data_IF_762028415274
#
_entry.id   IF_762028415274
#
_cell.length_a   1.000
_cell.length_b   1.000
_cell.length_c   1.000
_cell.angle_alpha   90.00
_cell.angle_beta   90.00
_cell.angle_gamma   90.00
#
_symmetry.space_group_name_H-M   'P 1'
#
loop_
_entity.id
_entity.type
_entity.pdbx_description
1 polymer ?
#
# COMPACT_ATOMS: atom_id res chain seq x y z
N UNK A 1 24.76 6.52 23.68
CA UNK A 1 24.04 6.76 22.40
C UNK A 1 22.77 7.28 22.50
N UNK A 2 22.14 8.78 22.15
CA UNK A 2 20.89 9.33 22.53
C UNK A 2 19.68 8.01 22.30
N UNK A 3 18.85 8.07 23.22
CA UNK A 3 17.98 6.98 23.56
C UNK A 3 16.81 7.44 22.25
N UNK A 4 16.52 8.31 21.90
CA UNK A 4 15.69 8.39 20.67
C UNK A 4 16.52 7.56 19.50
N UNK A 5 17.39 7.85 19.19
CA UNK A 5 17.77 6.25 17.72
C UNK A 5 17.43 5.22 18.06
N UNK A 6 17.52 4.52 19.47
CA UNK A 6 17.22 3.71 19.62
C UNK A 6 15.70 3.27 19.38
N UNK A 7 15.28 3.71 20.03
CA UNK A 7 13.26 3.41 19.83
C UNK A 7 13.32 3.72 18.16
N UNK A 8 13.67 4.92 17.36
CA UNK A 8 13.55 4.71 16.40
C UNK A 8 13.72 3.17 15.38
N UNK A 9 15.00 2.92 15.59
CA UNK A 9 15.48 1.69 15.50
C UNK A 9 14.43 0.14 15.44
N UNK A 10 13.94 0.42 16.79
CA UNK A 10 12.89 -0.62 16.89
C UNK A 10 11.31 -0.74 16.14
N UNK A 11 11.11 0.60 16.54
CA UNK A 11 9.95 1.36 15.25
C UNK A 11 10.15 0.64 14.05
N UNK A 12 11.41 1.11 13.32
CA UNK A 12 11.76 0.55 11.89
C UNK A 12 11.85 -0.84 11.62
N UNK A 13 12.46 -1.67 13.11
CA UNK A 13 12.34 -2.97 12.49
C UNK A 13 11.06 -3.83 13.26
N UNK A 14 10.19 -3.46 13.77
CA UNK A 14 9.10 -3.41 13.59
C UNK A 14 8.28 -3.58 12.30
N UNK A 15 8.16 -2.70 11.56
CA UNK A 15 7.89 -2.20 10.75
C UNK A 15 8.41 -3.08 9.51
N UNK A 16 9.37 -3.46 8.87
CA UNK A 16 10.40 -4.36 8.36
C UNK A 16 9.48 -5.78 8.40
N UNK A 17 9.95 -6.38 10.11
CA UNK A 17 9.12 -7.54 10.11
C UNK A 17 7.80 -7.55 9.54
N UNK A 18 7.19 -6.27 9.97
CA UNK A 18 5.18 -6.23 9.93
C UNK A 18 5.27 -6.56 7.78
N UNK A 19 6.31 -5.94 7.05
CA UNK A 19 5.86 -6.18 5.91
C UNK A 19 6.79 -7.86 4.90
N UNK A 20 7.56 -8.08 6.05
CA UNK A 20 8.36 -9.50 5.46
C UNK A 20 7.02 -10.87 5.82
N UNK A 21 6.28 -10.35 7.10
CA UNK A 21 5.47 -11.37 7.42
C UNK A 21 4.14 -11.04 6.58
N UNK A 22 4.08 -9.80 6.44
CA UNK A 22 2.35 -9.64 5.58
C UNK A 22 2.60 -10.04 4.03
N UNK A 23 3.36 -10.31 3.66
CA UNK A 23 4.06 -10.92 1.86
C UNK A 23 3.84 -9.32 1.39
N UNK A 24 4.35 -8.25 1.81
CA UNK A 24 4.40 -6.63 0.98
C UNK A 24 5.77 -6.94 0.08
N UNK A 25 6.50 -7.52 0.72
CA UNK A 25 8.07 -7.63 0.55
C UNK A 25 8.53 -9.05 -0.66
N UNK A 26 7.30 -9.95 -0.44
CA UNK A 26 7.88 -11.40 -0.34
C UNK A 26 7.62 -11.80 -2.42
N UNK A 27 6.61 -10.68 -2.74
CA UNK A 27 6.52 -10.82 -3.93
C UNK A 27 6.22 -9.73 -5.14
N UNK A 28 6.61 -10.15 -6.52
CA UNK A 28 6.77 -9.17 -7.64
C UNK A 28 4.99 -9.44 -7.69
N UNK A 29 4.10 -10.62 -7.05
CA UNK A 29 3.16 -10.99 -7.40
C UNK A 29 1.99 -10.66 -6.99
N UNK A 30 1.98 -10.32 -5.78
CA UNK A 30 1.18 -9.07 -4.78
C UNK A 30 1.18 -7.85 -5.32
N UNK A 31 0.65 -7.45 -6.50
CA UNK A 31 0.33 -5.84 -6.86
C UNK A 31 -0.23 -5.18 -6.14
N UNK A 32 -0.79 -5.93 -4.96
CA UNK A 32 -1.49 -4.68 -4.05
C UNK A 32 -0.81 -3.80 -3.72
N UNK A 33 0.64 -3.16 -3.31
CA UNK A 33 0.73 -2.38 -2.96
C UNK A 33 0.96 -1.56 -3.99
N UNK A 34 1.44 -1.50 -5.35
CA UNK A 34 1.56 -1.06 -6.87
C UNK A 34 -0.01 -0.64 -6.86
N UNK A 35 -0.70 -1.21 -6.54
CA UNK A 35 -2.23 -0.94 -7.29
C UNK A 35 -2.42 -0.17 -6.50
N UNK A 36 -2.50 -0.18 -4.64
CA UNK A 36 -3.38 1.12 -3.76
C UNK A 36 -2.10 2.00 -4.21
N UNK A 37 -1.09 2.63 -4.55
CA UNK A 37 -0.36 3.37 -5.09
C UNK A 37 -0.72 4.62 -6.37
N UNK A 38 -1.38 3.21 -7.60
CA UNK A 38 -1.78 3.98 -8.26
C UNK A 38 -3.51 4.29 -7.81
N UNK A 39 -4.11 3.78 -7.38
CA UNK A 39 -5.37 3.87 -6.88
C UNK A 39 -5.22 5.42 -6.38
N UNK A 40 -4.26 5.83 -5.02
CA UNK A 40 -4.06 6.94 -4.45
C UNK A 40 -4.49 8.12 -5.35
N UNK A 41 -3.40 7.92 -6.61
CA UNK A 41 -3.25 9.39 -7.33
C UNK A 41 -4.20 9.10 -8.56
N UNK A 42 -5.06 8.19 -8.99
CA UNK A 42 -5.85 8.26 -9.92
C UNK A 42 -7.21 8.39 -9.74
N UNK A 43 -7.52 9.87 -10.80
CA UNK A 43 -8.95 10.23 -10.66
C UNK A 43 -9.83 9.78 -10.51
N UNK A 44 -9.79 7.89 -11.10
CA UNK A 44 -11.07 7.21 -11.39
C UNK A 44 -11.36 6.23 -10.42
N UNK A 45 -10.26 6.61 -9.25
CA UNK A 45 -10.40 5.82 -7.82
C UNK A 45 -11.54 5.79 -7.15
N UNK A 46 -11.67 4.53 -6.65
CA UNK A 46 -13.48 4.73 -5.75
C UNK A 46 -13.11 5.28 -4.36
N UNK A 47 -11.56 5.26 -4.61
CA UNK A 47 -11.21 5.54 -3.14
C UNK A 47 -12.01 6.90 -2.17
N UNK A 48 -12.46 6.66 -0.85
CA UNK A 48 -13.29 7.88 -0.20
C UNK A 48 -11.64 8.63 0.23
N UNK A 49 -11.90 9.38 1.13
CA UNK A 49 -11.17 10.66 1.10
C UNK A 49 -10.45 10.20 2.82
N UNK A 50 -10.99 9.37 3.27
CA UNK A 50 -10.53 9.10 4.64
C UNK A 50 -9.18 8.21 4.01
N UNK A 51 -9.78 6.75 3.34
CA UNK A 51 -9.03 6.08 2.62
C UNK A 51 -8.01 6.47 1.65
N UNK A 52 -8.12 7.46 1.16
CA UNK A 52 -7.05 8.16 0.94
C UNK A 52 -6.00 8.57 1.58
N UNK A 53 -6.15 9.29 2.63
CA UNK A 53 -5.75 9.61 3.96
C UNK A 53 -4.91 8.95 4.59
N UNK A 54 -5.60 7.51 4.65
CA UNK A 54 -4.66 5.98 5.24
C UNK A 54 -3.65 5.71 4.30
N UNK A 55 -4.15 5.86 3.30
CA UNK A 55 -3.29 5.21 1.57
C UNK A 55 -1.99 6.12 2.08
N UNK A 56 -2.39 6.97 1.81
CA UNK A 56 -1.19 8.15 1.90
C UNK A 56 -0.24 8.02 2.66
N UNK A 57 -0.77 7.80 4.07
CA UNK A 57 0.02 7.64 5.32
C UNK A 57 0.90 6.50 5.49
N UNK A 58 0.53 5.14 5.17
CA UNK A 58 1.10 4.12 5.19
C UNK A 58 2.35 4.52 4.08
N UNK A 59 1.68 4.78 2.81
CA UNK A 59 2.40 4.46 1.94
C UNK A 59 4.02 5.07 1.89
N UNK A 60 3.19 6.56 2.79
CA UNK A 60 4.55 7.56 2.86
C UNK A 60 6.02 6.37 3.86
N UNK A 61 5.09 6.25 4.99
CA UNK A 61 5.90 5.11 6.14
C UNK A 61 6.47 4.01 5.24
N UNK A 62 6.01 3.56 4.31
CA UNK A 62 6.18 2.53 3.60
C UNK A 62 7.58 3.08 2.70
N UNK A 63 7.76 3.91 1.71
CA UNK A 63 8.90 4.80 1.19
C UNK A 63 9.74 5.43 1.81
N UNK A 64 9.45 5.56 3.48
CA UNK A 64 10.64 6.18 4.20
C UNK A 64 11.62 5.08 4.91
N UNK A 65 10.90 3.98 4.78
CA UNK A 65 12.18 2.67 5.53
C UNK A 65 13.12 2.86 4.57
N UNK A 66 14.23 2.68 4.97
CA UNK A 66 15.70 2.12 4.13
C UNK A 66 15.52 0.86 3.42
N UNK A 67 14.65 -0.11 4.45
CA UNK A 67 15.25 -1.54 4.13
C UNK A 67 14.25 -2.07 3.05
N UNK A 68 13.08 -1.24 2.28
CA UNK A 68 12.59 -1.76 1.35
C UNK A 68 13.03 -1.60 0.12
N UNK A 69 13.72 -3.04 -0.60
CA UNK A 69 14.34 -3.22 -1.81
C UNK A 69 13.92 -1.59 -2.49
N UNK A 70 15.22 -1.22 -3.57
CA UNK A 70 15.21 -0.38 -4.84
C UNK A 70 13.99 -0.23 -5.69
N UNK A 71 14.11 -2.13 -6.15
CA UNK A 71 12.85 -2.36 -7.06
C UNK A 71 11.56 -2.00 -6.74
N UNK A 72 11.29 -2.23 -5.27
CA UNK A 72 10.28 -2.33 -4.93
C UNK A 72 9.27 -0.93 -4.65
N UNK A 73 10.30 0.05 -4.76
CA UNK A 73 10.54 1.52 -4.39
C UNK A 73 9.96 1.88 -5.51
N UNK A 74 10.90 1.56 -6.66
CA UNK A 74 10.68 2.04 -8.25
C UNK A 74 9.14 1.44 -8.56
N UNK A 75 8.76 0.03 -8.52
CA UNK A 75 7.53 -0.23 -8.91
C UNK A 75 6.46 0.62 -8.08
N UNK A 76 6.44 0.93 -6.95
CA UNK A 76 5.62 2.03 -5.91
C UNK A 76 5.61 3.04 -7.04
N UNK A 77 6.56 3.77 -7.12
CA UNK A 77 6.72 5.04 -7.91
C UNK A 77 6.24 5.11 -9.15
N UNK A 78 6.48 4.05 -9.98
CA UNK A 78 6.02 3.91 -11.17
C UNK A 78 4.52 3.96 -11.67
N UNK A 79 3.76 3.04 -10.41
CA UNK A 79 2.43 2.86 -10.11
C UNK A 79 2.03 4.13 -9.63
N UNK A 80 2.06 4.88 -8.94
CA UNK A 80 1.77 6.23 -8.89
C UNK A 80 1.48 7.19 -10.26
N UNK A 81 2.89 7.50 -10.55
CA UNK A 81 2.65 7.94 -11.63
C UNK A 81 1.50 7.76 -12.68
N UNK A 82 1.87 6.40 -12.97
CA UNK A 82 0.63 5.42 -14.25
C UNK A 82 -0.61 6.09 -13.18
N UNK A 83 -1.18 5.85 -11.82
CA UNK A 83 -2.25 6.11 -11.45
C UNK A 83 -2.71 7.61 -12.02
N UNK A 84 -2.11 8.79 -11.65
CA UNK A 84 -1.94 10.26 -12.37
C UNK A 84 -2.35 10.43 -13.85
N UNK A 85 -1.55 9.75 -14.43
CA UNK A 85 -1.15 9.99 -16.21
C UNK A 85 -2.69 9.15 -16.79
N UNK A 86 -2.95 8.27 -16.49
CA UNK A 86 -3.72 7.77 -17.28
C UNK A 86 -4.66 6.69 -16.23
N UNK A 87 -4.76 6.68 -15.05
CA UNK A 87 -5.72 6.18 -14.14
C UNK A 87 -5.72 4.93 -14.27
N UNK A 88 -5.39 4.15 -14.71
CA UNK A 88 -5.64 2.56 -15.46
C UNK A 88 -4.96 1.52 -14.28
N UNK A 89 -5.32 1.65 -12.85
CA UNK A 89 -4.66 0.82 -12.14
C UNK A 89 -4.97 -0.67 -12.40
N UNK A 90 -6.13 -1.27 -12.91
CA UNK A 90 -6.22 -2.65 -13.31
C UNK A 90 -4.99 -3.61 -13.53
N UNK A 91 -4.11 -3.04 -14.42
CA UNK A 91 -2.54 -3.75 -14.32
C UNK A 91 -1.96 -4.51 -13.47
N UNK A 92 -2.24 -3.71 -12.46
CA UNK A 92 -1.58 -3.95 -11.35
C UNK A 92 -2.46 -4.70 -10.41
N UNK A 93 -2.15 -6.35 -10.63
CA UNK A 93 -3.40 -7.44 -10.20
C UNK A 93 -3.28 -7.48 -8.63
N UNK A 94 -4.12 -7.29 -7.94
CA UNK A 94 -4.42 -7.49 -6.98
C UNK A 94 -5.75 -8.11 -6.23
N UNK A 95 -5.37 -9.42 -5.28
CA UNK A 95 -6.85 -10.46 -5.50
C UNK A 95 -7.88 -9.57 -4.68
N UNK A 96 -7.35 -8.78 -3.72
CA UNK A 96 -8.40 -8.02 -2.63
C UNK A 96 -8.56 -6.82 -3.22
N UNK A 97 -8.19 -6.00 -4.27
CA UNK A 97 -9.28 -5.26 -5.37
C UNK A 97 -10.54 -5.97 -5.83
N UNK A 98 -10.13 -7.22 -6.61
CA UNK A 98 -10.71 -7.79 -7.52
C UNK A 98 -11.56 -8.11 -7.18
N UNK A 99 -11.63 -8.97 -5.94
CA UNK A 99 -13.07 -9.60 -5.06
C UNK A 99 -13.62 -8.44 -4.50
N UNK A 100 -15.02 -8.55 -5.41
CA UNK A 100 -16.15 -7.57 -5.00
C UNK A 100 -16.18 -6.51 -3.46
N UNK A 101 -16.35 -5.51 -3.52
CA UNK A 101 -16.47 -4.80 -2.39
C UNK A 101 -18.19 -4.44 -2.10
N UNK A 102 -18.71 -6.06 -2.20
CA UNK A 102 -19.93 -5.91 -2.26
C UNK A 102 -20.23 -7.26 -1.08
N UNK A 103 -19.69 -7.39 -0.98
CA UNK A 103 -19.75 -9.49 0.23
C UNK A 103 -20.00 -8.70 1.59
N UNK A 104 -19.25 -7.77 2.39
CA UNK A 104 -19.38 -7.35 3.42
C UNK A 104 -20.23 -6.57 4.43
N UNK A 105 -20.87 -5.79 3.81
CA UNK A 105 -21.77 -4.63 4.70
C UNK A 105 -23.49 -5.26 4.65
N UNK A 106 -24.04 -6.51 3.43
CA UNK A 106 -25.10 -6.99 3.42
C UNK A 106 -25.06 -8.27 4.85
N UNK A 107 -24.22 -8.21 4.89
CA UNK A 107 -23.93 -9.19 6.24
C UNK A 107 -23.94 -8.89 7.65
N UNK A 108 -24.07 -7.74 7.91
CA UNK A 108 -23.81 -7.03 9.28
C UNK A 108 -25.44 -6.17 9.35
N UNK A 109 -25.97 -6.19 8.50
CA UNK A 109 -27.06 -5.49 8.17
C UNK A 109 -29.13 -6.82 8.58
N UNK A 110 -28.53 -7.90 8.52
CA UNK A 110 -29.34 -9.03 8.98
C UNK A 110 -29.07 -10.24 10.21
N UNK A 111 -28.53 -9.63 11.50
CA UNK A 111 -28.30 -10.66 12.72
C UNK A 111 -28.57 -8.68 13.36
#
# INVERSE_FOLDING_TARGET
>A
VPKSSYLLSQERGMIDNYMKCSGLLNSIQDGCVPRLACELWSENSKLFQNQRNVVRRTLSEIMSTEMIPYHIRDMIYKASEHGKLLGQCAQYHCKRFEGNQVETLEKFERN
#
